data_IF_412614356156
#
_entry.id   IF_412614356156
#
_cell.length_a   1.000
_cell.length_b   1.000
_cell.length_c   1.000
_cell.angle_alpha   90.00
_cell.angle_beta   90.00
_cell.angle_gamma   90.00
#
_symmetry.space_group_name_H-M   'P 1'
#
loop_
_entity.id
_entity.type
_entity.pdbx_description
1 polymer ?
#
# COMPACT_ATOMS: atom_id res chain seq x y z
N UNK A 1 -22.87 -10.62 15.62
CA UNK A 1 -21.84 -11.00 14.84
C UNK A 1 -21.11 -10.52 15.09
N UNK A 2 -19.78 -11.32 15.74
CA UNK A 2 -18.55 -10.83 16.62
C UNK A 2 -17.00 -11.35 15.74
N UNK A 3 -16.80 -10.61 15.25
CA UNK A 3 -15.44 -11.08 14.59
C UNK A 3 -14.30 -11.51 15.17
N UNK A 4 -14.31 -12.68 15.12
CA UNK A 4 -12.70 -13.98 15.66
C UNK A 4 -12.09 -12.88 15.87
N UNK A 5 -11.46 -12.89 16.80
CA UNK A 5 -9.59 -12.54 17.17
C UNK A 5 -8.75 -12.51 16.05
N UNK A 6 -8.61 -13.63 15.36
CA UNK A 6 -7.85 -13.92 13.91
C UNK A 6 -8.36 -12.62 12.74
N UNK A 7 -9.37 -13.17 12.35
CA UNK A 7 -9.90 -11.63 11.98
C UNK A 7 -9.81 -10.19 12.18
N UNK A 8 -9.21 -9.61 13.51
CA UNK A 8 -9.02 -8.36 13.96
C UNK A 8 -7.62 -8.22 13.68
N UNK A 9 -7.03 -9.35 14.55
CA UNK A 9 -5.37 -9.38 13.95
C UNK A 9 -4.72 -9.32 12.75
N UNK A 10 -5.59 -9.82 11.87
CA UNK A 10 -5.21 -9.71 10.20
C UNK A 10 -5.74 -8.34 9.73
N UNK A 11 -6.89 -8.05 10.10
CA UNK A 11 -7.28 -6.49 9.67
C UNK A 11 -6.29 -5.59 10.31
N UNK A 12 -6.18 -6.03 11.82
CA UNK A 12 -4.75 -4.54 12.13
C UNK A 12 -3.40 -4.82 11.33
N UNK A 13 -3.71 -6.32 11.44
CA UNK A 13 -1.97 -5.99 10.62
C UNK A 13 -1.61 -5.50 9.59
N UNK A 14 -2.80 -6.05 8.92
CA UNK A 14 -3.04 -5.12 7.10
C UNK A 14 -3.17 -3.24 7.36
N UNK A 15 -3.45 -2.57 8.37
CA UNK A 15 -3.67 -1.54 8.46
C UNK A 15 -2.04 -0.92 8.80
N UNK A 16 -1.77 -1.58 9.50
CA UNK A 16 -0.41 -1.45 10.21
C UNK A 16 0.42 -1.59 9.00
N UNK A 17 0.26 -2.42 8.13
CA UNK A 17 1.51 -2.42 7.24
C UNK A 17 1.47 -1.60 5.56
N UNK A 18 0.08 -1.16 5.49
CA UNK A 18 -0.32 -0.25 4.58
C UNK A 18 0.22 1.04 5.02
N UNK A 19 0.33 1.60 6.31
CA UNK A 19 0.61 2.87 6.97
C UNK A 19 2.31 3.03 6.79
N UNK A 20 3.27 1.81 7.53
CA UNK A 20 4.34 1.80 7.34
C UNK A 20 4.67 2.09 5.80
N UNK A 21 3.95 1.23 4.22
CA UNK A 21 4.18 1.39 3.09
C UNK A 21 3.98 2.69 2.86
N UNK A 22 2.95 3.50 2.92
CA UNK A 22 2.61 5.06 2.94
C UNK A 22 3.64 6.03 3.42
N UNK A 23 4.38 5.49 4.26
CA UNK A 23 5.20 6.43 5.13
C UNK A 23 6.63 6.15 4.53
N UNK A 24 7.03 4.85 3.99
CA UNK A 24 8.41 4.16 2.79
C UNK A 24 8.31 4.82 1.35
N UNK A 25 6.92 4.92 1.19
CA UNK A 25 6.95 5.32 -0.43
C UNK A 25 6.64 6.55 -0.35
N UNK A 26 6.46 7.50 0.13
CA UNK A 26 6.58 9.08 0.46
C UNK A 26 7.84 9.18 0.97
N UNK A 27 8.68 9.29 1.81
CA UNK A 27 9.81 9.03 1.96
C UNK A 27 10.35 8.97 0.82
N UNK A 28 10.46 7.88 0.07
CA UNK A 28 11.18 7.61 -1.39
C UNK A 28 10.68 8.72 -2.09
N UNK A 29 9.08 8.76 -2.66
CA UNK A 29 8.86 10.23 -3.14
C UNK A 29 9.52 12.03 -2.66
N UNK A 30 9.75 12.19 -1.29
CA UNK A 30 10.12 13.21 -1.20
C UNK A 30 12.02 12.98 -0.74
N UNK A 31 12.68 12.36 -1.45
CA UNK A 31 13.92 12.43 -1.52
C UNK A 31 14.54 12.50 -2.83
N UNK A 32 15.87 12.75 -2.94
CA UNK A 32 16.44 13.31 -4.01
C UNK A 32 17.33 12.17 -4.70
N UNK A 33 17.27 10.96 -3.58
CA UNK A 33 18.47 9.88 -4.00
C UNK A 33 17.77 8.75 -5.02
N UNK A 34 17.06 9.15 -5.64
CA UNK A 34 16.45 7.75 -6.89
C UNK A 34 17.63 7.33 -7.92
N UNK A 35 18.46 8.48 -8.16
CA UNK A 35 19.42 8.17 -8.88
C UNK A 35 20.92 8.75 -8.74
N UNK A 36 21.81 8.24 -8.32
CA UNK A 36 22.82 9.11 -7.62
C UNK A 36 24.62 8.79 -8.62
N UNK A 37 25.01 10.07 -8.59
CA UNK A 37 26.35 10.29 -9.60
C UNK A 37 27.67 11.07 -9.35
N UNK A 38 28.54 10.64 -9.25
CA UNK A 38 29.67 11.69 -8.52
C UNK A 38 30.56 11.75 -9.60
N UNK A 39 30.44 12.97 -10.35
CA UNK A 39 31.39 13.54 -10.89
C UNK A 39 32.84 14.27 -10.59
N UNK A 40 33.83 13.64 -11.22
CA UNK A 40 34.88 13.76 -10.89
C UNK A 40 35.72 14.97 -11.54
N UNK A 41 35.25 15.62 -12.32
CA UNK A 41 36.11 16.63 -12.93
C UNK A 41 35.49 17.94 -12.13
N UNK A 42 34.04 17.73 -11.66
CA UNK A 42 33.81 18.94 -10.98
C UNK A 42 33.57 18.60 -9.47
N UNK A 43 34.03 16.87 -9.07
CA UNK A 43 34.02 17.08 -6.85
C UNK A 43 32.52 17.15 -6.90
N UNK A 44 31.85 16.64 -7.22
CA UNK A 44 30.42 17.04 -6.88
C UNK A 44 29.53 15.60 -7.28
N UNK A 45 28.70 15.38 -5.79
CA UNK A 45 27.53 13.95 -6.07
C UNK A 45 26.55 14.96 -6.48
N UNK A 46 25.93 14.60 -7.29
CA UNK A 46 24.57 14.55 -7.84
C UNK A 46 23.46 13.51 -7.61
N UNK A 47 22.52 13.79 -7.12
CA UNK A 47 21.43 13.00 -6.44
C UNK A 47 20.22 13.56 -7.21
N UNK A 48 19.76 12.62 -8.46
CA UNK A 48 18.73 13.19 -9.38
C UNK A 48 17.19 12.49 -8.37
N UNK A 49 16.54 13.24 -8.04
CA UNK A 49 14.77 12.80 -7.75
C UNK A 49 14.05 12.87 -8.45
N UNK A 50 12.71 12.50 -7.97
CA UNK A 50 11.96 12.20 -9.12
C UNK A 50 11.54 13.75 -9.59
N UNK A 51 11.03 14.77 -8.65
CA UNK A 51 10.89 16.55 -9.17
C UNK A 51 11.67 17.23 -9.02
N UNK A 52 12.83 16.63 -8.46
CA UNK A 52 13.65 18.11 -7.63
C UNK A 52 15.02 16.96 -7.78
N UNK A 53 16.37 17.81 -8.13
CA UNK A 53 17.54 17.61 -7.84
C UNK A 53 18.86 17.97 -6.93
N UNK A 54 19.54 17.54 -6.22
CA UNK A 54 20.14 17.61 -5.11
C UNK A 54 22.23 18.03 -5.26
N UNK A 55 22.54 18.63 -4.92
CA UNK A 55 24.31 18.76 -5.41
C UNK A 55 24.65 18.82 -4.20
N UNK A 56 25.97 18.52 -4.36
CA UNK A 56 26.90 18.33 -2.74
C UNK A 56 28.20 18.55 -3.63
N UNK A 57 29.57 19.73 -3.12
CA UNK A 57 30.91 19.39 -3.40
C UNK A 57 31.43 18.71 -2.63
N UNK A 58 32.00 18.25 -3.36
CA UNK A 58 33.17 17.53 -2.47
C UNK A 58 33.92 18.44 -1.64
N UNK A 59 34.71 18.44 -0.96
CA UNK A 59 35.61 19.34 -0.25
C UNK A 59 37.12 18.52 -0.26
N UNK A 60 37.99 19.24 -0.55
CA UNK A 60 39.54 18.38 -0.26
C UNK A 60 40.20 19.03 0.82
N UNK A 61 40.71 18.14 2.08
CA UNK A 61 41.34 18.63 3.07
C UNK A 61 42.86 19.47 2.55
N UNK A 62 42.70 20.36 3.33
CA UNK A 62 44.29 20.83 3.70
C UNK A 62 44.92 21.34 4.57
N UNK A 63 44.36 20.82 5.36
CA UNK A 63 45.09 20.90 6.53
C UNK A 63 44.21 19.44 7.79
N UNK A 64 45.47 19.04 8.56
CA UNK A 64 45.02 18.24 9.57
C UNK A 64 44.79 18.83 10.58
N UNK A 65 43.42 18.53 10.78
CA UNK A 65 42.83 19.24 12.27
C UNK A 65 41.02 19.58 12.61
N UNK A 66 40.56 19.58 11.14
CA UNK A 66 39.08 19.86 10.85
C UNK A 66 38.62 18.82 10.87
N UNK A 67 37.59 18.54 11.93
CA UNK A 67 36.55 17.50 11.88
C UNK A 67 35.52 17.89 10.34
N UNK A 68 35.00 17.42 9.59
CA UNK A 68 34.90 17.67 8.09
C UNK A 68 32.87 17.67 8.75
N UNK A 69 32.72 18.78 8.57
CA UNK A 69 31.23 18.91 8.50
C UNK A 69 30.70 19.43 6.60
N UNK A 70 30.51 18.06 6.42
CA UNK A 70 29.75 17.77 5.30
C UNK A 70 29.13 19.13 4.33
N UNK A 71 29.11 19.77 3.11
CA UNK A 71 28.69 20.54 2.66
C UNK A 71 27.20 20.49 2.41
N UNK A 72 26.74 21.32 2.72
CA UNK A 72 25.52 21.20 3.16
C UNK A 72 24.72 21.07 1.41
N UNK A 73 23.38 19.66 0.96
CA UNK A 73 22.77 19.33 -0.06
C UNK A 73 22.02 20.91 -0.46
N UNK A 74 22.25 21.42 -1.87
CA UNK A 74 21.78 22.60 -2.36
C UNK A 74 20.89 21.82 -3.23
N UNK A 75 19.25 22.01 -3.49
CA UNK A 75 18.33 21.29 -4.23
C UNK A 75 17.52 22.18 -4.90
N UNK A 76 17.02 21.60 -6.24
CA UNK A 76 16.23 22.78 -6.99
C UNK A 76 15.10 21.71 -7.81
N UNK A 77 14.00 22.51 -7.78
CA UNK A 77 12.84 21.96 -8.85
C UNK A 77 13.36 21.59 -9.95
N UNK A 78 12.86 20.86 -10.57
CA UNK A 78 12.62 20.69 -11.79
C UNK A 78 11.30 20.99 -12.70
N UNK A 79 10.67 22.04 -12.15
CA UNK A 79 9.92 22.64 -12.69
C UNK A 79 9.78 23.73 -12.66
N UNK A 80 11.24 24.32 -12.62
CA UNK A 80 11.76 25.68 -12.38
C UNK A 80 12.08 26.14 -13.98
N UNK A 81 11.07 27.12 -14.70
CA UNK A 81 11.30 27.41 -15.89
C UNK A 81 12.95 28.07 -15.94
N UNK A 82 13.20 29.05 -15.05
CA UNK A 82 14.55 29.59 -14.51
C UNK A 82 15.89 28.37 -14.64
N UNK A 83 15.48 27.08 -14.50
CA UNK A 83 16.52 26.07 -14.67
C UNK A 83 16.29 25.74 -16.29
N UNK A 84 15.48 25.64 -16.58
CA UNK A 84 14.84 24.89 -17.73
C UNK A 84 15.51 25.98 -19.17
N UNK A 85 15.82 27.31 -18.79
CA UNK A 85 16.75 28.22 -19.69
C UNK A 85 17.91 28.26 -19.39
N UNK A 86 18.25 28.18 -17.89
CA UNK A 86 19.57 27.73 -18.09
C UNK A 86 20.54 26.34 -19.01
N UNK A 87 19.32 25.16 -18.83
CA UNK A 87 19.39 23.98 -19.76
C UNK A 87 19.46 24.47 -20.97
N UNK A 88 18.75 25.31 -21.51
CA UNK A 88 18.64 25.38 -22.94
C UNK A 88 19.57 26.25 -24.06
N UNK A 89 20.20 27.43 -22.75
CA UNK A 89 21.41 27.90 -23.04
C UNK A 89 22.56 27.37 -22.95
N UNK A 90 23.11 26.83 -22.18
CA UNK A 90 24.15 25.31 -22.37
C UNK A 90 24.08 24.26 -23.04
N UNK A 91 23.02 23.58 -23.58
CA UNK A 91 22.58 22.96 -24.66
C UNK A 91 22.79 23.68 -25.62
N UNK A 92 22.48 24.96 -26.24
CA UNK A 92 23.50 25.32 -27.46
C UNK A 92 24.48 25.76 -27.47
N UNK A 93 25.35 25.61 -26.48
CA UNK A 93 27.09 25.98 -26.01
C UNK A 93 27.59 24.33 -25.80
N UNK A 94 26.88 23.61 -26.48
CA UNK A 94 27.67 21.94 -26.24
C UNK A 94 29.02 21.71 -26.12
N UNK A 95 29.73 22.72 -27.48
CA UNK A 95 30.65 22.52 -27.59
C UNK A 95 31.71 23.30 -26.66
N UNK A 96 31.70 24.39 -25.71
CA UNK A 96 32.11 25.14 -24.98
C UNK A 96 31.70 24.97 -23.70
N UNK A 97 30.80 23.97 -23.48
CA UNK A 97 30.06 23.91 -21.76
C UNK A 97 30.22 21.96 -21.36
N UNK A 98 31.25 21.53 -21.00
CA UNK A 98 30.81 19.81 -20.89
C UNK A 98 30.22 19.57 -19.78
N UNK A 99 29.39 20.59 -18.97
CA UNK A 99 28.32 20.43 -18.58
C UNK A 99 26.75 20.31 -19.04
N UNK A 100 27.02 20.30 -20.20
CA UNK A 100 25.65 20.58 -21.12
C UNK A 100 25.00 18.66 -21.21
N UNK A 101 25.97 17.80 -20.95
CA UNK A 101 25.31 16.18 -20.89
C UNK A 101 24.74 16.50 -19.60
N UNK A 102 25.06 16.68 -18.44
CA UNK A 102 24.41 16.97 -17.44
C UNK A 102 23.11 17.65 -17.43
N UNK A 103 22.88 18.63 -17.32
CA UNK A 103 21.87 19.59 -17.94
C UNK A 103 20.27 18.96 -18.24
N UNK A 104 20.73 18.02 -19.23
CA UNK A 104 19.38 17.18 -19.29
C UNK A 104 18.60 16.23 -18.68
N UNK A 105 19.48 16.04 -17.76
CA UNK A 105 19.34 15.21 -16.36
C UNK A 105 18.26 16.30 -15.33
N UNK A 106 18.12 17.19 -15.30
CA UNK A 106 17.45 17.77 -14.86
C UNK A 106 16.11 18.34 -15.45
N UNK A 107 15.59 18.13 -17.02
CA UNK A 107 14.67 18.54 -17.63
C UNK A 107 13.38 17.06 -17.20
N UNK A 108 12.74 17.98 -16.74
CA UNK A 108 11.04 16.79 -16.36
C UNK A 108 10.91 16.31 -17.65
N UNK A 109 11.43 15.21 -18.06
CA UNK A 109 10.96 13.70 -18.59
C UNK A 109 9.35 13.21 -18.37
N UNK A 110 9.09 12.45 -19.09
CA UNK A 110 7.62 12.16 -19.98
C UNK A 110 7.43 10.99 -18.79
N UNK A 111 8.84 10.30 -18.30
CA UNK A 111 8.94 9.08 -17.91
C UNK A 111 9.21 9.46 -15.75
N UNK A 112 9.70 10.55 -15.73
CA UNK A 112 9.43 10.98 -14.22
C UNK A 112 7.86 11.30 -13.78
N UNK A 113 7.25 12.22 -14.79
CA UNK A 113 5.62 12.53 -14.95
C UNK A 113 4.96 11.09 -14.17
N UNK A 114 5.26 10.49 -15.51
CA UNK A 114 4.31 8.89 -15.19
C UNK A 114 4.59 8.11 -14.00
N UNK A 115 5.74 7.96 -13.66
CA UNK A 115 6.29 7.78 -12.27
C UNK A 115 5.48 8.42 -11.15
N UNK A 116 5.35 10.01 -10.94
CA UNK A 116 4.87 10.62 -10.12
C UNK A 116 2.97 10.35 -9.91
N UNK A 117 2.73 10.22 -10.99
CA UNK A 117 1.02 10.19 -11.25
C UNK A 117 0.65 8.63 -10.71
N UNK A 118 1.71 7.68 -10.94
CA UNK A 118 1.33 6.46 -10.56
C UNK A 118 1.60 6.53 -8.81
N UNK A 119 2.56 7.21 -8.59
CA UNK A 119 2.78 6.97 -7.31
C UNK A 119 1.41 8.00 -5.98
N UNK A 120 1.33 9.28 -6.50
CA UNK A 120 0.64 9.89 -6.47
C UNK A 120 -0.90 9.28 -6.04
N UNK A 121 -1.34 8.58 -7.44
CA UNK A 121 -2.40 8.03 -7.10
C UNK A 121 -2.92 6.77 -6.21
N UNK A 122 -1.76 5.73 -6.30
CA UNK A 122 -1.26 4.77 -5.59
C UNK A 122 -1.55 5.29 -3.75
N UNK A 123 -0.91 6.24 -3.61
CA UNK A 123 -0.98 6.99 -2.30
C UNK A 123 -2.84 7.26 -1.67
N UNK A 124 -2.99 7.77 -2.66
CA UNK A 124 -4.76 8.00 -2.41
C UNK A 124 -5.43 6.82 -2.93
N UNK A 125 -4.98 5.99 -3.25
CA UNK A 125 -6.13 4.90 -3.36
C UNK A 125 -5.37 4.25 -1.73
N UNK A 126 -4.42 4.28 -1.48
CA UNK A 126 -4.14 3.12 0.22
C UNK A 126 -4.98 4.18 0.96
N UNK A 127 -4.92 5.46 1.09
CA UNK A 127 -5.56 6.28 1.87
C UNK A 127 -6.72 5.62 1.30
N UNK A 128 -7.77 5.50 0.48
CA UNK A 128 -9.42 5.44 0.67
C UNK A 128 -9.44 3.54 1.30
N UNK A 129 -8.05 2.74 1.20
CA UNK A 129 -8.49 1.49 1.61
C UNK A 129 -8.13 1.67 3.11
N UNK A 130 -7.77 2.36 3.54
CA UNK A 130 -7.27 2.24 5.47
C UNK A 130 -8.88 2.80 5.89
N UNK A 131 -9.33 3.93 5.14
CA UNK A 131 -10.87 4.63 5.19
C UNK A 131 -11.61 3.25 5.38
N UNK A 132 -11.73 2.47 4.15
CA UNK A 132 -12.69 1.55 4.21
C UNK A 132 -12.84 0.14 4.41
N UNK A 133 -11.25 -0.28 5.28
CA UNK A 133 -10.57 -1.32 5.89
C UNK A 133 -10.96 -0.97 7.44
N UNK A 134 -11.05 0.42 8.05
CA UNK A 134 -11.58 0.61 9.60
C UNK A 134 -13.25 0.19 9.47
N UNK A 135 -14.03 0.55 8.20
CA UNK A 135 -15.24 0.70 8.28
C UNK A 135 -15.61 -0.48 8.04
N UNK A 136 -14.86 -1.59 8.06
CA UNK A 136 -14.81 -3.21 7.11
C UNK A 136 -15.71 -3.99 8.60
N UNK A 137 -15.56 -3.98 10.04
CA UNK A 137 -16.01 -4.35 10.90
C UNK A 137 -17.49 -3.95 11.25
N UNK A 138 -17.98 -2.89 10.50
CA UNK A 138 -19.49 -1.99 10.72
C UNK A 138 -19.86 -2.17 9.44
N UNK A 139 -19.52 -2.47 8.23
CA UNK A 139 -20.76 -2.53 7.30
C UNK A 139 -19.39 -3.83 6.12
N UNK A 140 -20.10 -4.64 6.12
CA UNK A 140 -19.02 -5.59 5.57
C UNK A 140 -18.45 -5.71 3.92
N UNK A 141 -20.17 -5.01 3.38
CA UNK A 141 -19.43 -4.83 1.96
C UNK A 141 -18.43 -3.75 1.60
N UNK A 142 -17.92 -2.92 2.70
CA UNK A 142 -16.85 -2.22 2.52
C UNK A 142 -15.66 -2.81 2.75
N UNK A 143 -14.91 -4.36 2.48
CA UNK A 143 -14.37 -5.25 2.81
C UNK A 143 -14.01 -5.54 1.40
N UNK A 144 -14.74 -4.90 0.58
CA UNK A 144 -14.65 -5.25 -0.82
C UNK A 144 -13.91 -4.03 -1.39
N UNK A 145 -14.64 -3.01 -1.02
CA UNK A 145 -13.68 -1.21 -1.18
C UNK A 145 -12.29 -1.17 -0.63
N UNK A 146 -12.20 -2.07 0.44
CA UNK A 146 -10.76 -2.21 1.18
C UNK A 146 -9.72 -3.15 0.34
N UNK A 147 -9.86 -4.05 -0.52
CA UNK A 147 -9.19 -5.20 -1.01
C UNK A 147 -9.22 -4.45 -2.26
N UNK A 148 -9.94 -3.95 -3.14
CA UNK A 148 -10.07 -3.59 -4.55
C UNK A 148 -9.16 -2.24 -4.39
N UNK A 149 -9.76 -1.25 -3.88
CA UNK A 149 -8.66 0.06 -3.51
C UNK A 149 -6.95 -0.48 -3.44
N UNK A 150 -6.89 -1.53 -2.39
CA UNK A 150 -5.40 -1.64 -2.00
C UNK A 150 -4.63 -2.67 -3.33
N UNK A 151 -5.49 -3.37 -3.31
CA UNK A 151 -4.97 -3.90 -4.79
C UNK A 151 -4.27 -2.95 -6.27
N UNK A 152 -5.35 -2.36 -6.62
CA UNK A 152 -4.59 -1.09 -7.04
C UNK A 152 -3.97 -0.07 -6.94
N UNK A 153 -4.05 0.46 -5.81
CA UNK A 153 -2.69 1.32 -4.90
C UNK A 153 -1.16 0.30 -5.67
N UNK A 154 -1.58 -1.08 -4.73
CA UNK A 154 -0.49 -1.99 -4.90
C UNK A 154 0.33 -1.95 -6.31
N UNK A 155 -0.54 -2.24 -7.65
CA UNK A 155 -0.21 -2.21 -9.02
C UNK A 155 -0.03 -1.18 -9.09
N UNK A 156 -0.44 0.24 -8.87
CA UNK A 156 -0.03 1.53 -9.44
C UNK A 156 1.74 1.60 -8.81
N UNK A 157 2.06 1.58 -7.88
CA UNK A 157 3.11 1.62 -7.28
C UNK A 157 3.68 0.69 -7.46
N UNK A 158 3.70 -0.77 -8.05
CA UNK A 158 4.62 -1.54 -8.85
C UNK A 158 4.90 -0.93 -9.98
N UNK A 159 4.05 -0.52 -11.00
CA UNK A 159 4.17 0.04 -12.29
C UNK A 159 4.98 1.60 -11.94
N UNK A 160 5.22 2.27 -10.86
CA UNK A 160 5.93 3.23 -10.46
C UNK A 160 7.62 2.64 -10.43
N UNK A 161 7.93 1.41 -9.97
CA UNK A 161 8.94 1.01 -9.51
C UNK A 161 9.55 0.30 -11.01
N UNK A 162 8.45 -0.38 -11.60
CA UNK A 162 8.98 -0.86 -13.01
C UNK A 162 9.14 0.10 -14.06
N UNK A 163 8.58 1.34 -14.15
CA UNK A 163 8.83 2.32 -15.08
C UNK A 163 10.17 2.84 -14.66
N UNK A 164 10.83 2.89 -13.48
CA UNK A 164 11.87 4.00 -13.03
C UNK A 164 12.42 2.52 -13.36
N UNK A 165 12.53 1.88 -12.80
CA UNK A 165 13.85 0.52 -12.88
C UNK A 165 14.22 0.08 -14.45
N UNK A 166 13.02 0.45 -15.68
CA UNK A 166 13.20 0.49 -16.59
C UNK A 166 14.21 1.27 -17.38
N UNK A 167 13.72 2.98 -16.86
CA UNK A 167 13.90 4.50 -17.38
C UNK A 167 15.43 4.28 -17.04
N UNK A 168 15.88 4.19 -15.58
CA UNK A 168 17.38 3.91 -15.03
C UNK A 168 18.40 3.08 -15.71
N UNK A 169 17.87 1.63 -16.31
CA UNK A 169 18.43 0.61 -16.75
C UNK A 169 19.02 1.81 -18.35
N UNK A 170 18.10 2.38 -18.95
CA UNK A 170 18.36 2.87 -20.31
C UNK A 170 19.55 3.52 -20.13
N UNK A 171 20.40 3.25 -21.63
CA UNK A 171 21.72 4.03 -21.23
C UNK A 171 21.62 5.26 -21.99
N UNK A 172 21.11 6.09 -22.34
CA UNK A 172 20.65 7.15 -22.36
C UNK A 172 20.82 7.95 -20.59
N UNK A 173 20.00 7.11 -19.71
CA UNK A 173 20.02 7.77 -18.25
C UNK A 173 20.82 7.07 -17.34
N UNK A 174 21.42 5.65 -17.91
CA UNK A 174 22.43 5.31 -17.03
C UNK A 174 23.86 6.30 -17.08
N UNK A 175 24.06 6.69 -18.34
CA UNK A 175 25.31 7.36 -18.18
C UNK A 175 25.28 8.76 -18.55
N UNK A 176 26.21 9.95 -17.77
CA UNK A 176 25.85 11.00 -17.52
C UNK A 176 27.53 11.33 -18.49
N UNK A 177 27.43 11.83 -19.72
CA UNK A 177 28.31 12.42 -20.90
C UNK A 177 28.87 13.92 -19.40
N UNK A 178 29.97 14.00 -19.24
CA UNK A 178 31.12 15.03 -18.43
C UNK A 178 31.92 15.57 -19.76
N UNK A 179 32.88 16.44 -19.32
CA UNK A 179 33.67 17.07 -20.09
C UNK A 179 34.42 16.18 -21.01
N UNK A 180 35.10 15.24 -19.89
CA UNK A 180 36.54 14.57 -20.13
C UNK A 180 36.30 12.78 -20.08
N UNK A 181 34.76 12.42 -19.63
CA UNK A 181 34.32 11.37 -19.57
C UNK A 181 32.97 10.78 -19.09
N UNK A 182 32.48 9.78 -18.99
CA UNK A 182 31.14 9.71 -18.90
C UNK A 182 30.64 8.47 -17.54
N UNK A 183 30.20 8.74 -16.83
CA UNK A 183 30.21 8.88 -15.82
C UNK A 183 28.72 7.61 -15.70
N UNK A 184 28.74 6.65 -14.78
CA UNK A 184 27.82 5.92 -14.78
C UNK A 184 26.61 6.48 -13.48
N UNK A 185 25.23 6.28 -13.35
CA UNK A 185 24.50 6.56 -12.49
C UNK A 185 24.20 5.51 -11.63
N UNK A 186 23.94 5.46 -10.39
CA UNK A 186 23.99 4.11 -9.59
C UNK A 186 22.07 4.40 -8.97
N UNK A 187 21.65 3.83 -8.81
CA UNK A 187 20.06 3.46 -7.64
C UNK A 187 20.52 3.91 -6.70
N UNK A 188 19.89 4.87 -5.88
CA UNK A 188 20.18 5.71 -4.85
C UNK A 188 18.92 5.07 -4.35
N UNK A 189 19.45 5.26 -2.73
CA UNK A 189 18.53 4.87 -1.80
C UNK A 189 16.74 4.89 -1.69
N UNK A 190 16.85 6.36 -2.00
CA UNK A 190 14.76 6.57 -2.30
C UNK A 190 14.29 5.27 -2.75
N UNK A 191 14.60 4.89 -4.35
CA UNK A 191 14.10 3.89 -4.96
C UNK A 191 14.04 2.53 -4.31
N UNK A 192 14.61 2.32 -3.67
CA UNK A 192 14.62 1.09 -2.30
C UNK A 192 13.77 1.62 -0.84
N UNK A 193 13.59 2.55 -0.57
CA UNK A 193 12.90 2.91 0.30
C UNK A 193 11.41 2.84 -0.38
N UNK A 194 11.05 3.51 -1.92
CA UNK A 194 9.95 3.15 -2.10
C UNK A 194 9.28 1.81 -2.26
N UNK A 195 10.34 1.13 -2.95
CA UNK A 195 10.43 -0.08 -3.27
C UNK A 195 9.75 -1.47 -1.94
N UNK A 196 10.56 -1.07 -1.12
CA UNK A 196 9.97 -1.66 0.60
C UNK A 196 8.57 -1.09 0.79
N UNK A 197 8.62 0.20 0.76
CA UNK A 197 7.21 0.43 1.13
C UNK A 197 6.24 -0.93 0.47
N UNK A 198 6.31 -0.45 -1.61
CA UNK A 198 5.74 -1.54 -2.42
C UNK A 198 5.81 -2.94 -1.79
N UNK A 199 6.65 -3.44 -1.23
CA UNK A 199 6.49 -4.41 -0.28
C UNK A 199 5.98 -4.87 0.79
N UNK A 200 5.54 -4.21 1.99
CA UNK A 200 4.74 -3.94 2.25
C UNK A 200 3.21 -3.63 2.34
N UNK A 201 2.87 -3.30 1.12
CA UNK A 201 1.26 -3.16 0.49
C UNK A 201 1.23 -4.71 -0.24
N UNK A 202 2.52 -5.35 -0.67
CA UNK A 202 2.20 -6.55 -1.02
C UNK A 202 1.61 -7.52 -0.10
N UNK A 203 2.71 -7.08 1.30
CA UNK A 203 2.23 -8.18 2.76
C UNK A 203 0.65 -7.95 3.10
N UNK A 204 0.28 -6.46 3.18
CA UNK A 204 -0.84 -6.11 3.35
C UNK A 204 -1.90 -6.49 2.38
N UNK A 205 -1.90 -6.69 1.02
CA UNK A 205 -2.94 -7.20 0.41
C UNK A 205 -2.75 -8.97 0.64
N UNK A 206 -2.18 -9.93 1.24
CA UNK A 206 -2.12 -11.05 0.95
C UNK A 206 -3.11 -10.66 2.66
N UNK A 207 -2.33 -10.09 3.45
CA UNK A 207 -3.57 -10.23 4.86
C UNK A 207 -5.13 -9.85 4.89
N UNK A 208 -5.08 -8.84 3.67
CA UNK A 208 -6.55 -8.52 3.17
C UNK A 208 -7.03 -9.31 2.48
N UNK A 209 -6.95 -10.03 1.51
CA UNK A 209 -7.29 -11.18 0.93
C UNK A 209 -8.19 -12.30 2.13
N UNK A 210 -6.89 -12.69 2.69
CA UNK A 210 -7.14 -13.73 3.99
C UNK A 210 -8.46 -13.59 5.03
N UNK A 211 -8.54 -11.98 5.34
CA UNK A 211 -9.75 -11.09 5.89
C UNK A 211 -10.73 -11.60 5.63
N UNK A 212 -10.66 -11.07 3.89
CA UNK A 212 -12.12 -10.80 3.09
C UNK A 212 -12.63 -12.49 3.25
N UNK A 213 -11.68 -13.54 3.04
CA UNK A 213 -11.91 -14.55 2.14
C UNK A 213 -12.88 -15.43 3.67
N UNK A 214 -12.08 -15.18 4.73
CA UNK A 214 -12.90 -15.25 6.38
C UNK A 214 -14.12 -14.95 6.61
N UNK A 215 -14.18 -13.31 6.04
CA UNK A 215 -15.62 -12.75 6.15
C UNK A 215 -16.68 -13.46 5.19
N UNK A 216 -16.58 -14.27 3.47
CA UNK A 216 -17.15 -15.11 3.01
C UNK A 216 -17.62 -16.49 3.66
N UNK A 217 -16.44 -17.02 3.98
CA UNK A 217 -16.69 -17.92 4.39
C UNK A 217 -17.60 -18.44 5.91
N UNK A 218 -17.61 -17.43 6.68
CA UNK A 218 -17.95 -17.14 7.95
C UNK A 218 -19.51 -17.39 7.45
N UNK A 219 -19.31 -16.41 7.15
CA UNK A 219 -21.19 -16.37 6.71
C UNK A 219 -21.70 -17.79 6.26
N UNK A 220 -21.63 -18.25 5.59
CA UNK A 220 -22.18 -19.75 4.91
C UNK A 220 -21.99 -20.35 6.63
N UNK A 221 -20.60 -20.92 7.33
CA UNK A 221 -20.93 -21.72 8.17
C UNK A 221 -21.81 -21.10 9.93
N UNK A 222 -22.08 -20.01 9.40
CA UNK A 222 -23.23 -19.17 10.39
C UNK A 222 -24.72 -19.67 9.63
N UNK A 223 -24.68 -19.67 8.56
CA UNK A 223 -25.91 -19.62 7.62
C UNK A 223 -26.00 -21.10 7.49
N UNK A 224 -25.06 -22.21 7.59
CA UNK A 224 -24.96 -23.38 7.76
C UNK A 224 -26.16 -23.98 8.96
N UNK A 225 -25.33 -23.14 9.96
CA UNK A 225 -26.23 -23.36 11.35
C UNK A 225 -27.08 -22.99 11.63
N UNK A 226 -27.59 -21.39 11.26
CA UNK A 226 -28.81 -21.43 11.69
C UNK A 226 -29.98 -22.29 10.71
N UNK A 227 -29.87 -22.86 9.36
CA UNK A 227 -30.61 -23.17 8.70
C UNK A 227 -30.69 -24.68 9.06
N UNK A 228 -29.29 -24.90 9.78
CA UNK A 228 -29.33 -26.96 10.29
C UNK A 228 -30.08 -26.67 11.69
N UNK A 229 -30.21 -25.17 12.44
CA UNK A 229 -30.98 -25.04 13.84
C UNK A 229 -32.73 -24.79 13.31
N UNK A 230 -32.78 -24.37 12.61
CA UNK A 230 -34.33 -24.58 11.91
C UNK A 230 -34.95 -25.48 11.20
N UNK A 231 -34.12 -26.10 10.61
CA UNK A 231 -34.63 -27.86 10.18
C UNK A 231 -34.67 -28.43 11.48
N UNK A 232 -33.69 -28.81 12.63
CA UNK A 232 -33.91 -29.11 13.91
C UNK A 232 -35.24 -29.11 14.75
N UNK A 233 -35.50 -27.54 14.49
CA UNK A 233 -36.62 -26.92 15.46
C UNK A 233 -38.04 -27.47 14.51
N UNK A 234 -37.86 -27.74 13.13
CA UNK A 234 -39.41 -28.10 12.30
C UNK A 234 -39.15 -29.34 12.24
N UNK A 235 -38.22 -30.36 12.12
CA UNK A 235 -38.48 -31.66 12.86
C UNK A 235 -38.45 -32.18 14.44
N UNK A 236 -39.10 -31.91 14.96
CA UNK A 236 -39.41 -31.71 16.55
C UNK A 236 -41.07 -32.09 16.45
N UNK A 237 -41.30 -33.50 16.11
CA UNK A 237 -42.73 -33.94 16.31
C UNK A 237 -43.46 -33.51 17.28
N UNK A 238 -44.39 -32.73 17.16
CA UNK A 238 -46.04 -31.93 17.87
C UNK A 238 -46.43 -33.37 19.00
N UNK A 239 -45.75 -34.49 18.81
CA UNK A 239 -46.32 -35.64 19.27
C UNK A 239 -46.43 -36.02 20.51
N UNK A 240 -45.80 -35.09 21.68
CA UNK A 240 -45.54 -35.29 22.85
C UNK A 240 -46.40 -34.49 23.71
N UNK A 241 -46.87 -33.67 23.12
CA UNK A 241 -47.53 -32.66 24.23
C UNK A 241 -49.03 -33.20 23.57
N UNK A 242 -49.59 -33.56 22.89
CA UNK A 242 -51.13 -34.02 22.47
C UNK A 242 -50.94 -35.72 22.99
N UNK A 243 -50.02 -36.60 23.39
CA UNK A 243 -50.60 -37.54 24.10
C UNK A 243 -50.46 -37.30 25.64
N UNK A 244 -49.86 -36.15 26.10
CA UNK A 244 -49.84 -36.59 27.70
C UNK A 244 -50.86 -35.41 28.13
N UNK A 245 -51.96 -34.52 27.42
CA UNK A 245 -53.15 -34.15 27.61
C UNK A 245 -54.11 -35.22 27.06
N UNK A 246 -54.35 -35.69 26.24
CA UNK A 246 -55.22 -36.95 26.39
C UNK A 246 -55.35 -37.92 27.30
N UNK A 247 -54.44 -38.21 27.66
CA UNK A 247 -54.35 -39.20 28.80
C UNK A 247 -54.73 -38.61 29.94
N UNK A 248 -54.40 -37.29 30.21
CA UNK A 248 -55.11 -36.85 31.19
C UNK A 248 -56.94 -35.74 31.36
N UNK A 249 -57.51 -36.36 30.35
CA UNK A 249 -58.51 -35.96 29.75
C UNK A 249 -59.74 -37.41 30.00
N UNK A 250 -58.97 -38.13 29.62
CA UNK A 250 -59.41 -40.23 29.77
C UNK A 250 -59.20 -40.49 31.44
N UNK A 251 -58.17 -39.95 32.01
CA UNK A 251 -58.13 -40.02 33.86
C UNK A 251 -59.37 -39.22 34.59
N UNK A 252 -59.43 -38.10 34.06
CA UNK A 252 -60.35 -37.25 34.39
C UNK A 252 -62.08 -37.89 34.29
N UNK A 253 -61.94 -38.50 32.76
CA UNK A 253 -63.69 -39.28 32.53
C UNK A 253 -63.71 -40.50 33.23
N UNK A 254 -62.62 -41.13 33.61
CA UNK A 254 -62.53 -42.58 34.11
C UNK A 254 -63.19 -42.10 36.21
N UNK A 255 -62.48 -41.04 36.47
CA UNK A 255 -63.02 -40.88 37.96
C UNK A 255 -63.89 -39.81 38.16
N UNK A 256 -64.94 -39.49 37.12
CA UNK A 256 -66.62 -39.19 36.90
C UNK A 256 -67.30 -40.46 36.68
N UNK A 257 -67.08 -41.28 36.31
CA UNK A 257 -67.53 -42.48 35.78
C UNK A 257 -68.32 -43.60 37.12
N UNK A 258 -66.99 -43.17 38.26
CA UNK A 258 -66.59 -44.10 39.46
C UNK A 258 -67.34 -43.37 40.72
N UNK A 259 -67.81 -41.90 40.18
CA UNK A 259 -68.47 -41.29 41.16
C UNK A 259 -70.30 -41.30 41.69
N UNK A 260 -70.64 -41.80 40.27
CA UNK A 260 -72.02 -41.72 39.65
C UNK A 260 -72.71 -43.21 40.27
N UNK A 261 -71.74 -44.33 40.93
CA UNK A 261 -72.61 -45.80 41.58
C UNK A 261 -72.81 -46.03 42.47
N UNK A 262 -72.38 -44.98 43.70
CA UNK A 262 -72.21 -44.95 45.46
C UNK A 262 -73.41 -43.67 45.58
N UNK A 263 -75.15 -43.75 45.14
CA UNK A 263 -75.86 -42.60 46.36
C UNK A 263 -77.44 -43.75 45.74
N UNK A 264 -77.20 -44.69 46.28
CA UNK A 264 -78.72 -45.21 46.86
C UNK A 264 -79.19 -44.42 48.12
#
# INVERSE_FOLDING_TARGET
MGSTVTQKLLLALSIVLILVGICLTSAGCFSPAWQVVDIREFRAEHQHGLWWDCIRAEKHVVSVGDFYDETPLHCMYKFDNSAELVIQNTLNNIDEDGAAGESEHHRFWAWHKAILFFIITSEFLAFISICSGVCAPCVPSTAFAFSISLFIAMLCSLLADGIFFLAANRVDNRFVQGMVGTYEQRIGYAFYLHLMGTLCWIGAFVCTLLTTYKFVTGDEEDGSKENLFTWQQQTQPVTLSVRYEDRRQQQQQYHHSSRSTWIN
#
